data_IF_374815936178
#
_entry.id   IF_374815936178
#
_cell.length_a   1.000
_cell.length_b   1.000
_cell.length_c   1.000
_cell.angle_alpha   90.00
_cell.angle_beta   90.00
_cell.angle_gamma   90.00
#
_symmetry.space_group_name_H-M   'P 1'
#
loop_
_entity.id
_entity.type
_entity.pdbx_description
1 polymer ?
#
# COMPACT_ATOMS: atom_id res chain seq x y z
N UNK A 1 -13.20 -13.39 6.76
CA UNK A 1 -13.57 -11.98 5.79
C UNK A 1 -14.68 -11.00 7.03
N UNK A 2 -14.56 -9.96 7.65
CA UNK A 2 -15.80 -9.44 8.04
C UNK A 2 -16.66 -8.32 7.57
N UNK A 3 -17.49 -8.40 6.90
CA UNK A 3 -18.30 -7.57 5.44
C UNK A 3 -19.11 -6.07 6.81
N UNK A 4 -18.08 -5.81 7.41
CA UNK A 4 -18.81 -4.63 8.26
C UNK A 4 -17.57 -3.84 8.40
N UNK A 5 -17.73 -2.29 8.13
CA UNK A 5 -16.81 -1.15 8.83
C UNK A 5 -17.42 -0.93 10.16
N UNK A 6 -16.17 -1.10 11.18
CA UNK A 6 -17.01 -0.92 12.53
C UNK A 6 -15.69 -0.80 13.03
N UNK A 7 -15.90 -0.08 14.03
CA UNK A 7 -14.59 0.22 15.08
C UNK A 7 -14.30 -0.68 16.01
N UNK A 8 -13.29 -2.00 15.66
CA UNK A 8 -12.82 -3.13 16.11
C UNK A 8 -11.73 -2.76 17.15
N UNK A 9 -11.31 -1.92 17.92
CA UNK A 9 -10.51 -1.30 18.90
C UNK A 9 -10.37 -0.38 19.60
N UNK A 10 -9.44 0.25 20.31
CA UNK A 10 -9.30 1.12 21.11
C UNK A 10 -8.69 2.67 20.59
N UNK A 11 -9.51 2.44 19.26
CA UNK A 11 -9.92 4.12 18.62
C UNK A 11 -10.63 4.92 18.65
N UNK A 12 -10.72 6.29 18.05
CA UNK A 12 -11.46 6.87 18.45
C UNK A 12 -12.81 6.68 16.90
N UNK A 13 -14.21 6.89 16.91
CA UNK A 13 -14.89 6.65 16.55
C UNK A 13 -14.83 6.45 14.68
N UNK A 14 -14.41 7.67 13.85
CA UNK A 14 -13.80 7.38 12.55
C UNK A 14 -12.63 7.09 12.41
N UNK A 15 -11.58 7.07 13.64
CA UNK A 15 -10.04 6.44 13.10
C UNK A 15 -10.86 5.11 12.95
N UNK A 16 -10.87 4.61 14.15
CA UNK A 16 -11.66 2.94 14.10
C UNK A 16 -12.44 2.36 12.60
N UNK A 17 -13.61 3.14 12.37
CA UNK A 17 -13.86 2.94 10.96
C UNK A 17 -12.94 2.84 9.44
N UNK A 18 -12.08 3.84 9.99
CA UNK A 18 -10.76 4.06 8.81
C UNK A 18 -10.14 2.89 8.90
N UNK A 19 -9.46 2.11 10.17
CA UNK A 19 -8.80 1.31 10.49
C UNK A 19 -9.43 0.21 10.14
N UNK A 20 -10.35 -0.43 10.18
CA UNK A 20 -11.32 -1.26 9.55
C UNK A 20 -11.00 -1.41 7.84
N UNK A 21 -11.37 0.06 7.42
CA UNK A 21 -11.66 -0.38 5.74
C UNK A 21 -9.70 -0.83 5.32
N UNK A 22 -8.73 0.08 5.98
CA UNK A 22 -7.99 -0.58 5.38
C UNK A 22 -7.22 -2.05 6.24
N UNK A 23 -7.76 -2.59 7.16
CA UNK A 23 -8.00 -3.98 7.44
C UNK A 23 -8.43 -4.82 6.38
N UNK A 24 -9.82 -4.61 6.15
CA UNK A 24 -10.52 -5.64 4.81
C UNK A 24 -9.99 -5.27 3.92
N UNK A 25 -8.75 -3.83 3.25
CA UNK A 25 -8.55 -4.13 2.45
C UNK A 25 -7.39 -4.72 2.11
N UNK A 26 -6.32 -4.75 3.09
CA UNK A 26 -4.99 -5.55 3.14
C UNK A 26 -5.63 -7.24 3.21
N UNK A 27 -6.45 -7.43 3.92
CA UNK A 27 -6.67 -8.90 4.07
C UNK A 27 -7.41 -9.20 2.34
N UNK A 28 -8.12 -8.22 1.91
CA UNK A 28 -8.64 -9.00 0.30
C UNK A 28 -7.15 -8.76 -0.52
N UNK A 29 -5.96 -7.82 -0.17
CA UNK A 29 -4.80 -8.27 -0.73
C UNK A 29 -4.27 -9.25 -0.91
N UNK A 30 -4.03 -9.81 0.82
CA UNK A 30 -3.42 -11.08 1.06
C UNK A 30 -3.95 -11.96 0.87
N UNK A 31 -4.95 -12.74 0.69
CA UNK A 31 -5.97 -13.83 -0.16
C UNK A 31 -5.95 -13.62 -0.92
N UNK A 32 -5.71 -12.82 -2.09
CA UNK A 32 -5.10 -12.72 -3.67
C UNK A 32 -3.51 -13.21 -4.07
N UNK A 33 -2.68 -12.77 -2.48
CA UNK A 33 -1.42 -13.30 -2.97
C UNK A 33 -1.09 -14.71 -2.82
N UNK A 34 -1.57 -15.38 -1.94
CA UNK A 34 -1.59 -17.16 -1.60
C UNK A 34 -1.43 -17.82 -2.99
N UNK A 35 0.29 -18.52 -2.57
CA UNK A 35 0.90 -19.53 -3.57
C UNK A 35 1.27 -18.88 -4.97
N UNK A 36 1.35 -17.42 -4.99
CA UNK A 36 2.50 -17.11 -5.96
C UNK A 36 4.21 -17.40 -5.52
N UNK A 37 4.91 -17.71 -6.91
CA UNK A 37 6.29 -17.78 -6.73
C UNK A 37 6.96 -16.85 -6.98
N UNK A 38 8.51 -16.71 -6.81
CA UNK A 38 8.64 -15.66 -7.21
C UNK A 38 8.93 -15.20 -8.69
N UNK A 39 8.67 -16.28 -9.63
CA UNK A 39 8.98 -16.11 -11.17
C UNK A 39 7.01 -15.28 -11.49
N UNK A 40 5.92 -15.85 -10.77
CA UNK A 40 4.91 -15.22 -10.78
C UNK A 40 5.11 -13.63 -10.15
N UNK A 41 5.71 -13.38 -9.31
CA UNK A 41 5.92 -12.19 -8.82
C UNK A 41 6.73 -10.97 -9.54
N UNK A 42 7.58 -11.45 -10.61
CA UNK A 42 8.66 -11.07 -11.49
C UNK A 42 7.82 -11.25 -12.65
N UNK A 43 6.40 -11.67 -12.87
CA UNK A 43 5.78 -11.53 -14.24
C UNK A 43 5.55 -10.16 -14.74
N UNK A 44 5.71 -9.85 -15.93
CA UNK A 44 5.57 -8.74 -16.75
C UNK A 44 4.64 -9.17 -17.90
N UNK A 45 3.14 -8.50 -18.02
CA UNK A 45 2.40 -8.72 -19.52
C UNK A 45 2.63 -8.18 -20.72
N UNK A 46 3.70 -7.26 -20.40
CA UNK A 46 4.55 -6.62 -21.53
C UNK A 46 5.95 -5.34 -21.04
N UNK A 47 6.43 -5.03 -21.67
CA UNK A 47 8.07 -4.82 -20.97
C UNK A 47 7.79 -3.64 -20.24
N UNK A 48 6.64 -2.40 -20.35
CA UNK A 48 6.54 -1.49 -19.70
C UNK A 48 5.44 -1.76 -18.60
N UNK A 49 4.97 -2.93 -18.62
CA UNK A 49 3.75 -3.57 -16.93
C UNK A 49 4.80 -2.85 -16.29
N UNK A 50 4.26 -2.90 -14.52
CA UNK A 50 4.25 -3.65 -13.61
C UNK A 50 4.37 -4.41 -13.29
N UNK A 51 4.93 -5.46 -12.61
CA UNK A 51 5.10 -6.67 -11.32
C UNK A 51 4.17 -6.73 -10.78
N UNK A 52 3.51 -7.85 -10.60
CA UNK A 52 3.11 -8.04 -8.85
C UNK A 52 4.25 -7.71 -7.80
N UNK A 53 5.56 -7.89 -7.75
CA UNK A 53 6.60 -7.55 -6.94
C UNK A 53 6.24 -6.33 -6.64
N UNK A 54 5.94 -5.23 -7.76
CA UNK A 54 6.44 -3.75 -7.99
C UNK A 54 5.52 -3.31 -7.01
N UNK A 55 4.04 -3.84 -7.54
CA UNK A 55 2.22 -3.18 -7.02
C UNK A 55 2.76 -3.41 -5.18
N UNK A 56 3.25 -4.24 -4.57
CA UNK A 56 3.15 -4.68 -3.88
C UNK A 56 4.19 -3.89 -2.72
N UNK A 57 5.56 -3.43 -3.78
CA UNK A 57 6.52 -2.33 -2.95
C UNK A 57 5.21 -1.09 -2.84
N UNK A 58 5.20 -0.69 -4.14
CA UNK A 58 4.56 0.46 -4.40
C UNK A 58 3.60 0.79 -3.37
N UNK A 59 2.36 -0.67 -2.93
CA UNK A 59 1.64 0.14 -1.64
C UNK A 59 2.38 -0.34 -0.42
N UNK A 60 3.16 -0.72 -0.30
CA UNK A 60 4.36 -0.25 0.88
C UNK A 60 4.53 0.81 0.92
N UNK A 61 4.99 1.11 0.45
CA UNK A 61 5.93 3.12 -0.28
C UNK A 61 4.86 4.28 0.35
N UNK A 62 3.57 4.08 -0.78
CA UNK A 62 2.45 5.26 -0.40
C UNK A 62 2.17 4.97 1.12
N UNK A 63 1.60 3.67 1.83
CA UNK A 63 1.46 3.46 3.22
C UNK A 63 2.31 4.39 4.09
N UNK A 64 4.02 4.23 3.43
CA UNK A 64 5.10 4.59 4.38
C UNK A 64 5.30 6.27 4.17
N UNK A 65 5.08 6.69 2.92
CA UNK A 65 5.04 8.14 2.46
C UNK A 65 3.93 8.97 3.40
N UNK A 66 2.81 8.63 3.62
CA UNK A 66 1.80 9.48 4.26
C UNK A 66 2.13 8.98 5.77
N UNK A 67 2.37 8.28 6.28
CA UNK A 67 3.12 8.42 7.51
C UNK A 67 4.06 9.57 7.71
N UNK A 68 5.40 9.51 7.17
CA UNK A 68 6.02 10.75 6.91
C UNK A 68 4.98 12.06 7.06
N UNK A 69 4.56 12.59 6.10
CA UNK A 69 3.59 13.02 5.92
C UNK A 69 2.80 13.54 6.92
N UNK A 70 1.82 12.61 7.37
CA UNK A 70 0.84 12.96 8.80
C UNK A 70 1.33 12.90 9.60
N UNK A 71 2.64 11.89 9.98
CA UNK A 71 2.94 11.70 11.70
C UNK A 71 3.46 12.60 11.86
N UNK A 72 4.45 13.11 10.73
CA UNK A 72 5.69 13.32 11.02
C UNK A 72 6.28 15.03 10.35
N UNK A 73 5.32 15.63 9.16
CA UNK A 73 4.96 16.72 8.44
C UNK A 73 6.48 16.82 7.85
N UNK A 74 7.12 15.80 6.79
CA UNK A 74 8.33 15.67 6.72
C UNK A 74 8.21 14.56 5.02
N UNK A 75 9.41 14.93 4.30
CA UNK A 75 9.34 14.05 2.96
C UNK A 75 10.01 13.14 3.39
N UNK A 76 10.66 12.37 2.65
CA UNK A 76 11.40 11.08 2.18
C UNK A 76 13.19 11.75 2.58
N UNK A 77 13.98 11.11 3.84
CA UNK A 77 15.40 11.28 3.78
C UNK A 77 16.12 10.79 2.63
N UNK A 78 17.41 10.98 2.55
CA UNK A 78 17.92 10.63 1.34
C UNK A 78 18.16 8.89 1.87
N UNK A 79 18.66 8.49 2.98
CA UNK A 79 18.39 6.81 3.34
C UNK A 79 17.57 6.67 3.12
N UNK A 80 16.03 7.05 3.59
CA UNK A 80 14.22 5.93 3.10
C UNK A 80 13.97 6.27 1.49
N UNK A 81 14.98 7.47 0.53
CA UNK A 81 14.66 7.10 -0.67
C UNK A 81 15.53 6.41 -1.29
N UNK A 82 16.34 6.01 -1.11
CA UNK A 82 17.01 4.82 -1.76
C UNK A 82 16.65 3.70 -1.08
N UNK A 83 15.91 3.02 -0.12
CA UNK A 83 14.71 1.92 0.14
C UNK A 83 13.66 2.32 -0.80
N UNK A 84 12.64 2.86 -0.33
CA UNK A 84 11.80 3.63 -1.16
C UNK A 84 11.78 4.03 -2.61
N UNK A 85 12.36 4.92 -3.10
CA UNK A 85 12.35 5.71 -4.15
C UNK A 85 12.01 4.54 -5.38
N UNK A 86 12.50 3.78 -5.78
CA UNK A 86 12.40 2.97 -6.86
C UNK A 86 10.41 1.96 -6.59
N UNK A 87 10.00 2.09 -5.35
CA UNK A 87 8.73 1.77 -5.28
C UNK A 87 7.78 2.91 -5.39
N UNK A 88 8.12 4.05 -5.09
CA UNK A 88 7.48 5.21 -6.04
C UNK A 88 7.55 5.53 -7.26
N UNK A 89 8.50 5.79 -8.01
CA UNK A 89 8.68 6.32 -8.76
C UNK A 89 8.16 4.86 -10.18
N UNK A 90 8.27 4.18 -9.07
CA UNK A 90 7.90 2.56 -10.47
C UNK A 90 8.98 2.69 -11.94
N UNK A 91 8.30 2.17 -13.19
CA UNK A 91 8.89 2.22 -14.15
C UNK A 91 9.80 1.17 -14.03
N UNK A 92 11.21 1.80 -15.39
CA UNK A 92 12.05 1.33 -15.45
C UNK A 92 13.19 0.71 -14.29
N UNK A 93 13.11 1.93 -13.31
CA UNK A 93 13.75 1.70 -12.10
C UNK A 93 12.95 0.63 -11.10
N UNK A 94 11.52 0.71 -11.24
CA UNK A 94 11.27 0.00 -10.35
C UNK A 94 11.39 -1.50 -10.99
N UNK A 95 11.27 -1.84 -12.45
CA UNK A 95 11.60 -3.20 -13.37
C UNK A 95 12.71 -3.93 -12.67
N UNK A 96 13.76 -2.69 -12.65
CA UNK A 96 15.45 -3.71 -12.51
C UNK A 96 15.83 -3.59 -11.12
N UNK A 97 15.05 -2.96 -10.37
CA UNK A 97 15.36 -3.21 -8.74
C UNK A 97 14.62 -3.81 -7.50
N UNK A 98 12.64 -4.21 -8.16
CA UNK A 98 12.01 -4.59 -7.38
C UNK A 98 11.83 -5.82 -8.42
N UNK A 99 12.69 -6.79 -8.20
CA UNK A 99 12.97 -8.04 -8.92
C UNK A 99 13.55 -9.24 -8.38
N UNK A 100 13.06 -10.56 -8.14
CA UNK A 100 13.86 -11.45 -7.50
C UNK A 100 13.57 -12.12 -6.12
N UNK A 101 12.92 -11.29 -5.46
CA UNK A 101 12.29 -10.95 -3.75
C UNK A 101 11.33 -12.40 -3.84
N UNK A 102 11.34 -13.17 -2.77
CA UNK A 102 10.14 -13.80 -2.12
C UNK A 102 9.35 -13.45 -1.77
N UNK A 103 7.86 -13.71 -2.17
CA UNK A 103 6.31 -13.06 -1.60
C UNK A 103 6.70 -12.60 -0.55
N UNK A 104 7.52 -13.34 1.11
CA UNK A 104 7.60 -13.02 2.24
C UNK A 104 8.64 -11.71 2.43
N UNK A 105 9.08 -11.28 1.24
CA UNK A 105 10.22 -9.74 1.38
C UNK A 105 8.70 -8.99 1.43
N UNK A 106 8.03 -9.00 0.27
CA UNK A 106 6.99 -8.00 0.34
C UNK A 106 5.59 -7.71 1.28
N UNK A 107 5.66 -8.68 1.57
CA UNK A 107 4.73 -9.14 3.28
C UNK A 107 5.50 -8.44 4.65
N UNK A 108 6.80 -8.99 4.47
CA UNK A 108 7.03 -8.05 5.81
C UNK A 108 7.14 -6.87 5.94
N UNK A 109 7.44 -6.03 4.20
CA UNK A 109 7.28 -4.40 4.52
C UNK A 109 6.00 -3.86 4.77
N UNK A 110 5.00 -4.91 4.11
CA UNK A 110 3.82 -4.12 3.86
C UNK A 110 3.29 -4.59 5.90
N UNK A 111 3.73 -5.48 6.49
CA UNK A 111 2.92 -5.52 7.70
C UNK A 111 4.19 -4.64 8.61
N UNK A 112 5.19 -4.67 8.31
CA UNK A 112 6.19 -3.47 9.27
C UNK A 112 5.36 -2.07 9.13
N UNK A 113 5.06 -2.00 7.50
CA UNK A 113 4.80 -0.24 8.07
C UNK A 113 2.84 0.21 8.60
N UNK A 114 2.33 -1.34 8.28
CA UNK A 114 1.00 -1.56 8.42
C UNK A 114 1.08 -1.23 10.12
N UNK A 115 2.07 -2.30 11.08
CA UNK A 115 2.32 -2.09 12.30
C UNK A 115 2.54 -0.65 12.84
N UNK A 116 3.42 0.04 12.19
CA UNK A 116 3.49 1.66 12.55
C UNK A 116 2.33 2.40 12.45
N UNK A 117 1.73 2.49 11.35
CA UNK A 117 0.34 2.97 11.09
C UNK A 117 -0.94 3.06 12.11
N UNK A 118 -0.69 1.29 12.53
CA UNK A 118 -2.01 1.49 13.32
C UNK A 118 -1.06 1.76 14.40
N UNK A 119 0.02 1.73 14.90
CA UNK A 119 0.52 2.38 16.50
C UNK A 119 0.54 3.97 16.29
N UNK A 120 0.37 4.20 15.57
CA UNK A 120 -0.26 5.90 15.56
C UNK A 120 -0.94 6.22 15.28
N UNK A 121 -1.80 5.86 14.68
CA UNK A 121 -3.65 6.03 14.64
C UNK A 121 -3.83 5.41 15.61
N UNK A 122 -3.97 5.08 16.51
CA UNK A 122 -4.25 4.80 17.99
C UNK A 122 -4.32 5.77 19.46
N UNK A 123 -3.04 6.94 18.30
CA UNK A 123 -2.56 8.24 19.59
C UNK A 123 -3.57 9.23 18.82
N UNK A 124 -4.54 9.08 17.98
CA UNK A 124 -4.93 9.87 17.43
C UNK A 124 -6.86 10.17 17.68
N UNK A 125 -7.25 11.15 17.62
CA UNK A 125 -8.38 11.45 17.78
C UNK A 125 -9.36 12.11 16.63
N UNK A 126 -10.72 11.79 16.37
CA UNK A 126 -11.30 12.29 14.96
C UNK A 126 -11.18 13.58 14.60
N UNK A 127 -10.63 14.26 15.07
CA UNK A 127 -10.43 15.99 14.76
C UNK A 127 -9.25 15.85 14.15
N UNK A 128 -8.33 14.91 14.50
CA UNK A 128 -6.88 15.14 13.80
C UNK A 128 -7.16 15.07 12.27
N UNK A 129 -8.15 14.16 12.06
CA UNK A 129 -8.59 13.75 10.69
C UNK A 129 -9.08 14.85 9.61
N UNK A 130 -9.34 15.44 10.29
CA UNK A 130 -9.51 17.23 9.47
C UNK A 130 -8.59 18.21 10.02
N UNK A 131 -7.36 17.49 10.33
CA UNK A 131 -6.25 18.40 10.10
C UNK A 131 -5.84 18.84 8.72
N UNK A 132 -5.27 20.08 8.38
CA UNK A 132 -5.67 20.67 6.93
C UNK A 132 -3.67 21.00 6.38
N UNK A 133 -3.94 20.69 5.23
CA UNK A 133 -2.66 20.60 4.41
C UNK A 133 -2.49 21.26 3.06
N UNK A 134 -1.93 21.63 2.61
CA UNK A 134 -1.76 22.02 1.18
C UNK A 134 -0.44 20.78 0.36
N UNK A 135 -1.04 20.71 -1.08
CA UNK A 135 -0.31 20.15 -1.70
C UNK A 135 0.75 21.49 -2.18
N UNK A 136 1.70 20.94 -3.22
CA UNK A 136 2.73 21.88 -3.89
C UNK A 136 1.76 23.22 -4.73
N UNK A 137 0.91 22.08 -5.49
CA UNK A 137 -0.10 22.93 -6.23
C UNK A 137 -1.06 23.61 -5.93
N UNK A 138 -1.28 23.94 -4.62
CA UNK A 138 -1.87 24.83 -3.57
C UNK A 138 -3.33 23.98 -3.57
N UNK A 139 -3.98 22.71 -3.79
CA UNK A 139 -5.11 22.25 -3.34
C UNK A 139 -5.11 21.81 -2.38
N UNK A 140 -6.20 22.08 -1.02
CA UNK A 140 -6.45 21.84 0.30
C UNK A 140 -6.68 20.51 -0.01
N UNK A 141 -6.07 19.94 1.16
CA UNK A 141 -6.15 18.26 1.71
C UNK A 141 -6.29 18.65 3.17
N UNK A 142 -6.52 17.20 3.36
CA UNK A 142 -6.83 16.32 5.30
C UNK A 142 -6.00 15.20 5.18
N UNK A 143 -5.68 15.06 6.61
CA UNK A 143 -5.27 14.07 7.12
C UNK A 143 -6.20 12.48 6.72
N UNK A 144 -7.03 12.64 6.72
CA UNK A 144 -8.73 12.06 6.33
C UNK A 144 -8.29 11.33 4.75
N UNK A 145 -8.29 12.89 3.89
CA UNK A 145 -8.21 12.34 2.35
C UNK A 145 -6.70 11.24 2.24
N UNK A 146 -6.00 11.66 3.11
CA UNK A 146 -4.36 10.99 2.40
C UNK A 146 -4.35 9.54 3.09
N UNK A 147 -5.39 9.06 4.08
CA UNK A 147 -5.46 7.82 4.65
C UNK A 147 -6.51 7.02 3.96
N UNK A 148 -7.39 7.49 3.50
CA UNK A 148 -8.24 7.12 2.45
C UNK A 148 -8.23 7.01 1.41
N UNK A 149 -7.02 7.39 0.75
CA UNK A 149 -6.04 7.92 -0.35
C UNK A 149 -5.08 6.17 -0.74
N UNK A 150 -4.52 5.63 0.93
CA UNK A 150 -3.65 4.77 1.05
C UNK A 150 -4.73 3.33 0.55
N UNK A 151 -5.96 3.41 1.44
CA UNK A 151 -7.01 2.35 0.74
C UNK A 151 -7.08 2.43 -0.63
N UNK A 152 -7.37 3.42 -1.38
CA UNK A 152 -8.00 3.68 -2.26
C UNK A 152 -7.22 3.00 -3.39
N UNK A 153 -5.87 3.52 -3.44
CA UNK A 153 -4.57 2.56 -4.05
C UNK A 153 -3.92 1.38 -4.02
N UNK A 154 -4.22 0.90 -2.93
CA UNK A 154 -4.14 -0.54 -2.70
C UNK A 154 -5.34 -1.01 -3.00
N UNK A 155 -6.67 -0.79 -3.43
CA UNK A 155 -7.88 -1.11 -3.97
C UNK A 155 -7.37 -1.61 -5.64
N UNK A 156 -7.24 -0.28 -5.79
CA UNK A 156 -6.77 -0.19 -7.75
C UNK A 156 -6.03 -1.00 -7.92
N UNK A 157 -4.31 -1.31 -7.32
CA UNK A 157 -3.01 -2.21 -7.81
C UNK A 157 -3.59 -3.40 -7.49
N UNK A 158 -4.70 -4.02 -6.48
CA UNK A 158 -5.02 -5.34 -6.11
C UNK A 158 -5.95 -6.01 -7.59
N UNK A 159 -6.35 -4.91 -8.30
CA UNK A 159 -7.44 -4.64 -9.35
C UNK A 159 -6.45 -5.53 -10.96
N UNK A 160 -5.08 -4.85 -10.79
CA UNK A 160 -4.24 -5.02 -11.52
C UNK A 160 -3.63 -6.01 -11.01
N UNK A 161 -3.00 -6.52 -9.98
CA UNK A 161 -2.69 -7.83 -9.65
C UNK A 161 -3.94 -9.30 -10.02
N UNK A 162 -5.11 -9.13 -9.55
CA UNK A 162 -6.17 -10.05 -10.00
C UNK A 162 -5.96 -10.15 -11.62
N UNK A 163 -5.69 -8.99 -12.44
CA UNK A 163 -5.31 -9.39 -13.77
C UNK A 163 -4.33 -9.81 -14.36
N UNK A 164 -3.44 -9.76 -14.02
CA UNK A 164 -1.93 -10.51 -14.04
C UNK A 164 -2.18 -11.68 -13.71
N UNK A 165 -2.98 -11.89 -12.45
CA UNK A 165 -2.91 -13.85 -12.32
C UNK A 165 -4.12 -14.44 -13.10
N UNK A 166 -5.04 -13.57 -13.69
CA UNK A 166 -6.23 -14.25 -14.58
C UNK A 166 -4.82 -14.67 -15.85
N UNK A 167 -4.30 -13.43 -16.28
CA UNK A 167 -2.89 -14.29 -17.44
C UNK A 167 -2.19 -15.45 -17.21
N UNK A 168 -1.70 -15.48 -16.20
CA UNK A 168 -0.61 -16.46 -15.50
C UNK A 168 -1.51 -17.89 -15.66
N UNK A 169 -2.55 -17.87 -15.46
CA UNK A 169 -3.43 -18.97 -15.16
C UNK A 169 -3.73 -19.29 -16.77
N UNK A 170 -4.17 -18.45 -17.37
CA UNK A 170 -4.21 -18.99 -18.40
C UNK A 170 -3.41 -19.20 -19.61
N UNK A 171 -1.85 -19.28 -18.90
CA UNK A 171 -0.36 -19.99 -19.69
C UNK A 171 -0.30 -21.06 -18.81
N UNK A 172 -0.57 -22.06 -17.99
CA UNK A 172 -0.67 -22.64 -16.90
C UNK A 172 -1.39 -24.07 -17.79
N UNK A 173 -2.81 -23.33 -18.36
CA UNK A 173 -3.58 -24.53 -18.83
C UNK A 173 -3.51 -24.88 -20.29
N UNK A 174 -2.24 -24.27 -20.98
CA UNK A 174 -1.67 -24.65 -22.32
C UNK A 174 -0.71 -25.63 -22.05
#
# INVERSE_FOLDING_TARGET
>A
MHYQVKNNGDYTEKIGELVSMLDITRDGTLKDLEGLSVEDLDYLTDESANSIGMLLAHMAAIEFVHQLITFENRDFSEEEWKVWGAAIDMGEKGRSEIKGFPLSYYLQKLKEVREYTLSQLKMKTDEWLYTEGLWPNGVKVNHYYFWYHVMEDELGHRGQIRLIKKQLRSKSEI
#
